data_IF_907304789877
#
_entry.id   IF_907304789877
#
_cell.length_a   1.000
_cell.length_b   1.000
_cell.length_c   1.000
_cell.angle_alpha   90.00
_cell.angle_beta   90.00
_cell.angle_gamma   90.00
#
_symmetry.space_group_name_H-M   'P 1'
#
loop_
_entity.id
_entity.type
_entity.pdbx_description
1 polymer ?
#
# COMPACT_ATOMS: atom_id res chain seq x y z
N UNK A 1 -2.22 -6.02 -18.32
CA UNK A 1 -2.48 -6.81 -17.25
C UNK A 1 -3.00 -7.93 -17.65
N UNK A 2 -2.95 -9.17 -17.32
CA UNK A 2 -3.11 -10.41 -17.07
C UNK A 2 -4.33 -10.51 -15.64
N UNK A 3 -5.33 -11.42 -16.26
CA UNK A 3 -6.08 -12.06 -15.24
C UNK A 3 -5.54 -12.28 -14.25
N UNK A 4 -5.61 -12.38 -12.71
CA UNK A 4 -4.85 -13.03 -11.82
C UNK A 4 -5.58 -12.41 -10.14
N UNK A 5 -5.03 -13.57 -9.55
CA UNK A 5 -5.70 -13.36 -7.77
C UNK A 5 -4.58 -12.73 -6.85
N UNK A 6 -4.72 -12.31 -6.35
CA UNK A 6 -3.25 -11.82 -4.93
C UNK A 6 -4.07 -11.65 -3.56
N UNK A 7 -3.24 -12.29 -2.79
CA UNK A 7 -3.35 -12.48 -1.64
C UNK A 7 -2.47 -11.14 -1.16
N UNK A 8 -3.06 -10.46 -0.22
CA UNK A 8 -2.73 -8.89 0.01
C UNK A 8 -2.11 -9.02 1.92
N UNK A 9 -1.14 -9.22 2.14
CA UNK A 9 -1.08 -9.07 3.84
C UNK A 9 -0.63 -7.86 4.70
N UNK A 10 -1.50 -6.73 5.14
CA UNK A 10 -1.37 -5.54 5.49
C UNK A 10 -1.18 -5.83 6.91
N UNK A 11 -0.18 -4.97 7.72
CA UNK A 11 0.20 -4.56 8.89
C UNK A 11 -0.18 -2.85 8.96
N UNK A 12 -0.69 -2.65 9.50
CA UNK A 12 -0.35 -1.18 10.18
C UNK A 12 -0.50 -0.76 11.33
N UNK A 13 0.86 -0.45 12.20
CA UNK A 13 1.02 0.09 13.69
C UNK A 13 1.00 1.63 13.40
N UNK A 14 0.17 2.10 14.56
CA UNK A 14 0.07 3.52 15.22
C UNK A 14 0.21 3.92 16.63
N UNK A 15 1.01 4.78 16.39
CA UNK A 15 0.98 5.82 17.56
C UNK A 15 0.53 7.18 17.45
N UNK A 16 -0.18 7.60 18.77
CA UNK A 16 -0.24 8.99 18.87
C UNK A 16 1.43 9.65 19.35
N UNK A 17 2.37 8.85 19.83
CA UNK A 17 3.24 9.60 19.98
C UNK A 17 4.42 8.53 20.17
N UNK A 18 5.62 9.22 19.96
CA UNK A 18 7.02 8.43 19.82
C UNK A 18 7.17 7.15 21.09
N UNK A 19 6.83 7.26 22.15
CA UNK A 19 6.62 6.70 23.75
C UNK A 19 5.69 5.87 24.31
N UNK A 20 4.23 6.13 23.45
CA UNK A 20 3.06 5.18 23.95
C UNK A 20 3.39 3.58 23.21
N UNK A 21 2.28 3.03 23.65
CA UNK A 21 2.90 1.70 23.17
C UNK A 21 1.77 1.46 21.71
N UNK A 22 2.34 1.14 20.42
CA UNK A 22 1.87 1.22 19.00
C UNK A 22 0.56 0.26 20.02
N UNK A 23 -0.55 0.62 19.22
CA UNK A 23 -1.06 -0.41 18.54
C UNK A 23 -1.09 -1.00 17.55
N UNK A 24 -1.73 -2.03 16.59
CA UNK A 24 -1.55 -2.60 15.53
C UNK A 24 -2.66 -2.97 14.70
N UNK A 25 -3.08 -3.04 13.82
CA UNK A 25 -3.92 -3.71 13.05
C UNK A 25 -3.48 -4.72 12.21
N UNK A 26 -3.46 -6.23 11.94
CA UNK A 26 -3.32 -6.66 10.73
C UNK A 26 -4.26 -7.72 9.87
N UNK A 27 -4.46 -7.30 8.97
CA UNK A 27 -5.64 -7.88 7.93
C UNK A 27 -4.97 -8.92 6.84
N UNK A 28 -5.82 -9.57 6.31
CA UNK A 28 -5.54 -10.74 4.90
C UNK A 28 -6.49 -10.36 4.23
N UNK A 29 -6.64 -10.35 2.92
CA UNK A 29 -7.68 -10.15 1.82
C UNK A 29 -6.96 -10.96 0.43
N UNK A 30 -8.01 -11.36 -0.07
CA UNK A 30 -8.05 -11.56 -1.48
C UNK A 30 -8.83 -10.87 -2.31
N UNK A 31 -8.03 -10.35 -3.57
CA UNK A 31 -8.35 -9.79 -4.32
C UNK A 31 -8.30 -10.51 -5.59
N UNK A 32 -9.41 -10.68 -6.58
CA UNK A 32 -9.22 -10.79 -8.43
C UNK A 32 -8.88 -9.74 -8.92
N UNK A 33 -8.21 -9.61 -9.81
CA UNK A 33 -8.04 -8.20 -10.87
C UNK A 33 -7.99 -9.14 -12.51
N UNK A 34 -9.03 -8.27 -13.19
CA UNK A 34 -9.52 -8.72 -14.37
C UNK A 34 -9.26 -6.93 -15.60
N UNK A 35 -8.66 -7.31 -16.22
CA UNK A 35 -8.43 -6.59 -17.39
C UNK A 35 -10.00 -6.17 -18.57
N UNK A 36 -10.10 -4.89 -18.33
CA UNK A 36 -11.55 -5.21 -19.18
C UNK A 36 -10.96 -4.52 -20.61
N UNK A 37 -12.08 -4.50 -21.26
CA UNK A 37 -11.90 -4.15 -23.00
C UNK A 37 -11.69 -2.82 -23.25
N UNK A 38 -11.80 -1.96 -22.35
CA UNK A 38 -11.80 -0.36 -22.47
C UNK A 38 -10.43 0.24 -21.58
N UNK A 39 -9.83 -0.90 -21.70
CA UNK A 39 -8.39 -0.25 -20.70
C UNK A 39 -8.97 -0.37 -19.05
N UNK A 40 -9.93 -0.39 -18.86
CA UNK A 40 -10.26 -0.55 -17.22
C UNK A 40 -10.30 -1.94 -16.47
N UNK A 41 -10.17 -1.86 -15.24
CA UNK A 41 -9.73 -2.79 -14.35
C UNK A 41 -11.13 -3.15 -13.69
N UNK A 42 -11.49 -4.42 -13.60
CA UNK A 42 -12.18 -4.96 -12.08
C UNK A 42 -11.30 -5.50 -11.34
N UNK A 43 -11.76 -5.06 -10.41
CA UNK A 43 -11.03 -5.28 -8.44
C UNK A 43 -12.40 -6.27 -8.37
N UNK A 44 -12.28 -7.28 -7.58
CA UNK A 44 -13.36 -8.11 -6.87
C UNK A 44 -12.29 -8.76 -5.65
N UNK A 45 -12.83 -8.22 -4.54
CA UNK A 45 -12.66 -8.86 -2.96
C UNK A 45 -13.33 -10.47 -2.95
N UNK A 46 -12.36 -11.45 -3.53
CA UNK A 46 -12.71 -12.65 -3.15
C UNK A 46 -12.93 -12.90 -1.18
N UNK A 47 -12.34 -12.45 -0.54
CA UNK A 47 -11.89 -12.68 0.51
C UNK A 47 -11.58 -11.63 1.45
N UNK A 48 -11.92 -11.39 2.97
CA UNK A 48 -11.34 -10.81 3.51
C UNK A 48 -11.72 -8.75 3.86
N UNK A 49 -12.68 -8.38 3.07
CA UNK A 49 -13.74 -7.30 2.94
C UNK A 49 -13.73 -6.43 4.12
N UNK A 50 -14.27 -7.06 5.03
CA UNK A 50 -13.94 -6.64 6.65
C UNK A 50 -12.53 -7.01 7.12
N UNK A 51 -11.52 -7.29 7.02
CA UNK A 51 -10.61 -7.14 7.34
C UNK A 51 -10.08 -5.99 6.95
N UNK A 52 -9.98 -6.00 5.47
CA UNK A 52 -9.56 -4.31 4.54
C UNK A 52 -10.26 -3.31 4.82
N UNK A 53 -11.65 -3.21 4.99
CA UNK A 53 -12.19 -2.04 5.84
C UNK A 53 -11.49 -1.64 7.56
N UNK A 54 -11.14 -3.13 7.95
CA UNK A 54 -10.63 -1.98 9.59
C UNK A 54 -9.16 -1.63 9.61
N UNK A 55 -8.71 -2.24 8.50
CA UNK A 55 -6.99 -2.09 8.31
C UNK A 55 -7.15 -0.39 7.61
N UNK A 56 -8.38 -0.05 6.51
CA UNK A 56 -8.43 0.92 6.46
C UNK A 56 -8.52 2.23 6.57
N UNK A 57 -9.42 2.00 8.37
CA UNK A 57 -10.34 3.11 8.81
C UNK A 57 -9.06 3.18 10.21
N UNK A 58 -8.45 2.15 10.51
CA UNK A 58 -7.63 2.19 11.77
C UNK A 58 -6.31 3.39 11.70
N UNK A 59 -6.10 4.05 12.56
CA UNK A 59 -6.74 3.39 13.99
C UNK A 59 -8.11 4.34 14.58
N UNK A 60 -8.57 5.11 13.76
CA UNK A 60 -10.00 5.71 14.11
C UNK A 60 -11.10 5.19 14.12
N UNK A 61 -11.38 3.64 14.21
CA UNK A 61 -12.54 2.84 13.74
C UNK A 61 -12.55 1.41 15.01
N UNK A 62 -13.46 1.11 16.23
CA UNK A 62 -13.34 -0.17 16.96
C UNK A 62 -14.68 -0.13 15.81
N UNK A 63 -14.34 -1.21 14.86
CA UNK A 63 -15.71 -1.50 13.47
C UNK A 63 -16.06 -3.07 14.25
N UNK A 64 -17.32 -2.89 14.46
CA UNK A 64 -18.11 -4.40 15.01
C UNK A 64 -18.03 -4.72 13.35
N UNK A 65 -17.40 -6.21 13.71
CA UNK A 65 -17.44 -6.22 11.71
C UNK A 65 -18.43 -7.76 11.80
N UNK A 66 -19.15 -7.93 12.68
CA UNK A 66 -20.73 -9.26 13.38
C UNK A 66 -21.27 -8.43 11.77
N UNK A 67 -21.82 -7.50 11.48
CA UNK A 67 -22.51 -7.22 10.31
C UNK A 67 -21.73 -7.73 8.92
N UNK A 68 -20.73 -8.13 8.37
CA UNK A 68 -20.20 -7.85 7.41
C UNK A 68 -20.59 -9.83 6.80
N UNK A 69 -21.81 -9.75 6.24
CA UNK A 69 -21.44 -11.14 5.72
C UNK A 69 -20.12 -11.54 5.10
N UNK A 70 -19.68 -12.90 5.60
CA UNK A 70 -18.59 -13.37 5.77
C UNK A 70 -18.25 -13.93 4.28
N UNK A 71 -19.22 -13.42 3.19
CA UNK A 71 -19.51 -13.65 1.65
C UNK A 71 -19.80 -12.80 0.68
N UNK A 72 -19.67 -11.41 0.97
CA UNK A 72 -20.32 -10.92 -0.16
C UNK A 72 -18.95 -10.07 -0.61
N UNK A 73 -19.12 -10.58 -2.10
CA UNK A 73 -18.28 -10.55 -2.86
C UNK A 73 -18.34 -8.99 -3.09
N UNK A 74 -17.28 -7.80 -3.02
CA UNK A 74 -17.49 -6.73 -3.26
C UNK A 74 -16.61 -6.36 -4.47
N UNK A 75 -17.02 -5.18 -5.45
CA UNK A 75 -16.37 -5.32 -7.06
C UNK A 75 -16.09 -3.68 -7.00
N UNK A 76 -14.85 -2.82 -7.60
CA UNK A 76 -14.50 -2.18 -7.42
C UNK A 76 -14.20 -2.14 -9.21
N UNK A 77 -14.72 -1.01 -9.96
CA UNK A 77 -14.36 -0.42 -11.46
C UNK A 77 -13.23 0.78 -11.57
N UNK A 78 -12.18 -0.05 -11.74
CA UNK A 78 -11.05 1.02 -11.74
C UNK A 78 -10.55 1.61 -13.18
N UNK A 79 -10.62 3.10 -13.45
CA UNK A 79 -9.90 3.79 -14.24
C UNK A 79 -8.69 3.92 -14.31
N UNK A 80 -8.04 3.69 -15.30
CA UNK A 80 -6.46 4.06 -15.57
C UNK A 80 -6.74 4.99 -16.98
N UNK A 81 -6.63 6.52 -16.43
CA UNK A 81 -7.47 7.35 -16.93
C UNK A 81 -5.57 8.34 -17.69
N UNK A 82 -5.25 8.13 -18.89
CA UNK A 82 -4.15 9.44 -19.02
C UNK A 82 -4.23 10.94 -18.31
N UNK A 83 -5.14 11.42 -18.60
CA UNK A 83 -5.33 12.86 -18.00
C UNK A 83 -5.53 13.04 -16.53
N UNK A 84 -6.31 12.03 -15.73
CA UNK A 84 -6.65 12.16 -14.60
C UNK A 84 -5.79 11.44 -13.52
N UNK A 85 -5.02 10.00 -14.15
CA UNK A 85 -4.53 9.36 -13.31
C UNK A 85 -5.51 7.81 -12.79
N UNK A 86 -5.03 7.19 -12.07
CA UNK A 86 -6.01 5.86 -11.36
C UNK A 86 -7.11 6.52 -10.88
N UNK A 87 -8.58 5.95 -10.77
CA UNK A 87 -9.56 6.50 -9.88
C UNK A 87 -10.49 5.34 -9.86
N UNK A 88 -11.22 5.18 -8.99
CA UNK A 88 -12.70 4.39 -8.99
C UNK A 88 -14.13 4.95 -9.23
N UNK A 89 -14.23 4.44 -9.88
CA UNK A 89 -15.66 4.88 -10.68
C UNK A 89 -16.55 5.23 -9.50
N UNK A 90 -17.04 6.33 -9.24
CA UNK A 90 -18.10 6.75 -9.11
C UNK A 90 -19.83 6.32 -8.57
N UNK A 91 -19.60 5.49 -10.08
CA UNK A 91 -20.53 4.73 -10.18
C UNK A 91 -20.22 3.09 -10.64
N UNK A 92 -19.03 2.70 -9.65
CA UNK A 92 -19.01 1.57 -9.64
C UNK A 92 -20.24 0.92 -8.05
N UNK A 93 -20.40 1.91 -7.59
CA UNK A 93 -21.23 1.83 -6.65
C UNK A 93 -23.12 1.64 -6.61
N UNK A 94 -23.73 0.80 -7.06
CA UNK A 94 -24.94 0.61 -6.01
C UNK A 94 -24.62 -0.45 -5.83
N UNK A 95 -23.81 -1.46 -5.34
CA UNK A 95 -24.69 -2.57 -4.25
C UNK A 95 -25.55 -2.08 -2.84
N UNK A 96 -26.41 -2.19 -2.74
CA UNK A 96 -27.13 -1.75 -1.54
C UNK A 96 -26.13 -1.95 -0.27
N UNK A 97 -25.57 -3.56 -0.23
CA UNK A 97 -24.94 -4.10 0.56
C UNK A 97 -23.25 -3.37 0.92
N UNK A 98 -22.82 -2.89 0.01
CA UNK A 98 -21.69 -1.83 0.23
C UNK A 98 -22.55 -0.79 1.04
N UNK A 99 -23.41 -0.25 0.56
CA UNK A 99 -24.11 0.72 1.09
C UNK A 99 -24.41 0.53 2.47
N UNK A 100 -24.79 0.00 2.89
CA UNK A 100 -25.44 -0.58 4.25
C UNK A 100 -23.93 -1.04 5.19
N UNK A 101 -23.08 -1.56 4.23
CA UNK A 101 -22.03 -1.83 5.30
C UNK A 101 -21.01 -0.44 5.74
N UNK A 102 -21.02 0.55 4.66
CA UNK A 102 -20.64 1.22 4.64
C UNK A 102 -21.55 2.68 5.69
N UNK A 103 -22.84 2.70 5.52
CA UNK A 103 -23.53 3.34 6.40
C UNK A 103 -23.26 2.75 8.31
N UNK A 104 -23.19 1.66 8.21
CA UNK A 104 -22.85 1.20 9.68
C UNK A 104 -21.38 1.41 10.43
N UNK A 105 -20.26 1.33 9.08
CA UNK A 105 -18.95 1.97 9.33
C UNK A 105 -18.77 3.43 9.95
N UNK A 106 -19.71 4.59 9.23
CA UNK A 106 -19.97 5.94 9.50
C UNK A 106 -20.67 6.09 10.91
N UNK A 107 -21.39 5.13 11.23
CA UNK A 107 -22.20 5.43 12.85
C UNK A 107 -20.93 4.90 13.68
N UNK A 108 -20.13 3.82 13.44
CA UNK A 108 -18.94 3.61 14.62
C UNK A 108 -17.90 4.27 14.64
N UNK A 109 -17.56 4.99 13.34
CA UNK A 109 -16.34 5.65 13.21
C UNK A 109 -16.63 7.18 13.71
N UNK A 110 -18.06 7.90 13.55
CA UNK A 110 -18.12 9.22 13.27
C UNK A 110 -17.82 9.95 12.02
N UNK A 111 -16.79 9.26 11.20
CA UNK A 111 -16.82 9.34 9.87
C UNK A 111 -18.05 9.93 8.41
N UNK A 112 -17.48 11.08 7.85
CA UNK A 112 -18.29 10.65 6.66
C UNK A 112 -18.72 9.75 5.93
N UNK A 113 -19.44 9.95 4.81
CA UNK A 113 -19.20 8.54 4.01
C UNK A 113 -18.20 8.86 2.80
N UNK A 114 -18.34 10.13 2.62
CA UNK A 114 -16.66 10.75 1.66
C UNK A 114 -15.59 10.29 2.49
N UNK A 115 -15.73 10.29 3.34
CA UNK A 115 -13.89 10.29 3.98
C UNK A 115 -13.87 9.27 4.05
N UNK A 116 -14.67 7.97 4.38
CA UNK A 116 -14.89 6.68 4.22
C UNK A 116 -14.07 6.12 2.92
N UNK A 117 -14.81 6.35 2.09
CA UNK A 117 -14.71 6.26 0.89
C UNK A 117 -13.51 6.66 0.34
N UNK A 118 -12.89 7.45 0.43
CA UNK A 118 -11.94 8.47 0.11
C UNK A 118 -10.68 7.14 0.10
N UNK A 119 -10.47 6.87 1.96
CA UNK A 119 -9.72 6.28 2.36
C UNK A 119 -9.63 4.75 1.52
N UNK A 120 -10.78 4.25 1.41
CA UNK A 120 -11.17 2.61 0.85
C UNK A 120 -10.44 3.07 -0.43
N UNK A 121 -10.61 3.87 -1.32
CA UNK A 121 -10.41 4.31 -2.96
C UNK A 121 -9.11 4.43 -2.87
N UNK A 122 -8.21 5.24 -1.88
CA UNK A 122 -7.01 5.70 -1.93
C UNK A 122 -6.11 3.97 -1.36
N UNK A 123 -6.81 3.06 -0.57
CA UNK A 123 -5.98 1.87 -0.56
C UNK A 123 -6.03 0.90 -1.63
N UNK A 124 -7.29 0.89 -2.12
CA UNK A 124 -7.73 0.15 -3.36
C UNK A 124 -6.54 0.68 -4.70
N UNK A 125 -6.55 1.69 -4.44
CA UNK A 125 -5.63 2.32 -5.96
C UNK A 125 -4.39 1.79 -5.73
N UNK A 126 -3.86 2.35 -3.95
CA UNK A 126 -2.56 1.95 -3.86
C UNK A 126 -2.29 0.42 -4.07
N UNK A 127 -2.68 -0.75 -3.71
CA UNK A 127 -3.21 -1.85 -3.90
C UNK A 127 -2.94 -2.39 -5.55
N UNK A 128 -3.60 -1.65 -6.43
CA UNK A 128 -3.77 -1.42 -7.80
C UNK A 128 -2.62 -1.43 -8.64
N UNK A 129 -2.08 -0.16 -8.13
CA UNK A 129 -0.90 0.39 -8.71
C UNK A 129 0.26 -0.32 -8.54
N UNK A 130 0.10 -0.98 -7.48
CA UNK A 130 1.11 -2.02 -7.16
C UNK A 130 1.01 -3.10 -8.16
N UNK A 131 -0.05 -3.56 -7.74
CA UNK A 131 -0.43 -5.06 -9.12
C UNK A 131 0.02 -4.40 -10.59
N UNK A 132 0.13 -3.14 -10.89
CA UNK A 132 0.06 -2.63 -12.46
C UNK A 132 1.72 -2.35 -12.45
N UNK A 133 2.54 -2.31 -11.91
CA UNK A 133 3.94 -1.96 -12.13
C UNK A 133 4.22 -2.79 -12.41
N UNK A 134 3.78 -4.63 -12.02
CA UNK A 134 4.39 -5.24 -12.96
C UNK A 134 4.66 -4.95 -14.88
N UNK A 135 4.05 -4.02 -14.98
CA UNK A 135 4.13 -3.63 -16.45
C UNK A 135 4.64 -2.63 -17.03
N UNK A 136 5.83 -2.09 -15.84
CA UNK A 136 7.05 -1.25 -16.31
C UNK A 136 8.29 -2.14 -16.75
N UNK A 137 8.48 -2.13 -17.94
CA UNK A 137 9.83 -2.69 -18.92
C UNK A 137 11.09 -2.05 -18.90
N UNK A 138 11.08 -1.49 -17.23
CA UNK A 138 12.79 -0.89 -16.98
C UNK A 138 13.85 -2.02 -16.47
N UNK A 139 13.17 -2.86 -16.06
CA UNK A 139 14.40 -3.76 -15.22
C UNK A 139 15.68 -4.73 -15.45
N UNK A 140 16.42 -3.84 -17.07
CA UNK A 140 17.45 -4.35 -17.30
C UNK A 140 18.17 -3.48 -17.15
N UNK A 141 18.65 -3.36 -15.57
CA UNK A 141 19.74 -3.16 -14.77
C UNK A 141 20.79 -4.10 -14.41
N UNK A 142 22.03 -3.98 -14.74
CA UNK A 142 22.85 -5.07 -14.10
C UNK A 142 22.57 -5.69 -12.94
N UNK A 143 22.65 -6.82 -12.58
CA UNK A 143 22.10 -7.66 -11.02
C UNK A 143 23.78 -6.88 -10.28
N UNK A 144 23.39 -6.70 -8.82
CA UNK A 144 24.24 -6.33 -8.05
C UNK A 144 24.99 -5.48 -7.92
N UNK A 145 24.23 -4.39 -7.96
CA UNK A 145 24.49 -3.22 -7.96
C UNK A 145 23.84 -2.45 -7.35
N UNK A 146 23.65 -1.90 -5.98
CA UNK A 146 22.64 -0.65 -5.52
C UNK A 146 23.72 0.52 -6.02
N UNK A 147 22.13 1.25 -6.41
CA UNK A 147 22.72 2.33 -7.09
C UNK A 147 21.84 3.76 -6.60
N UNK A 148 22.06 4.76 -6.24
CA UNK A 148 21.62 5.98 -6.27
C UNK A 148 21.19 6.71 -7.44
N UNK A 149 19.49 6.64 -7.29
CA UNK A 149 18.69 7.10 -8.79
C UNK A 149 18.65 8.63 -8.88
N UNK A 150 18.47 9.13 -6.91
CA UNK A 150 18.42 10.29 -7.40
C UNK A 150 19.11 10.64 -5.78
N UNK A 151 19.68 12.14 -5.26
CA UNK A 151 19.88 12.60 -4.31
C UNK A 151 19.99 14.22 -4.19
N UNK A 152 18.62 14.40 -3.71
CA UNK A 152 18.87 16.05 -3.14
C UNK A 152 18.57 16.39 -2.01
N UNK A 153 18.41 17.47 -1.51
CA UNK A 153 18.89 18.29 0.04
C UNK A 153 17.46 17.65 0.48
N UNK A 154 16.56 17.03 -0.14
CA UNK A 154 14.89 16.33 0.35
C UNK A 154 14.56 15.13 0.21
N UNK A 155 15.12 14.26 -0.82
CA UNK A 155 15.28 13.34 -1.11
C UNK A 155 16.20 12.39 -1.43
N UNK A 156 16.43 11.21 -1.55
CA UNK A 156 17.38 10.34 -1.94
C UNK A 156 16.64 8.91 -2.78
N UNK A 157 16.65 8.52 -3.47
CA UNK A 157 16.15 7.06 -4.20
C UNK A 157 17.47 6.30 -4.34
N UNK A 158 17.05 5.14 -3.87
CA UNK A 158 18.13 3.84 -3.85
C UNK A 158 16.91 3.08 -4.63
N UNK A 159 18.28 2.25 -5.16
CA UNK A 159 17.90 1.00 -5.97
C UNK A 159 18.76 -0.12 -5.73
N UNK A 160 18.34 -1.55 -5.68
CA UNK A 160 19.00 -2.73 -5.28
C UNK A 160 18.27 -3.62 -6.52
N UNK A 161 19.28 -4.23 -6.73
CA UNK A 161 19.04 -5.44 -7.50
C UNK A 161 19.75 -6.87 -7.62
N UNK A 162 18.69 -8.04 -6.99
CA UNK A 162 19.47 -9.16 -6.28
C UNK A 162 18.75 -10.18 -7.25
N UNK A 163 20.08 -11.45 -7.46
CA UNK A 163 19.77 -12.30 -8.34
C UNK A 163 19.55 -13.93 -7.25
N UNK A 164 17.91 -14.35 -7.41
CA UNK A 164 18.18 -15.09 -6.52
C UNK A 164 18.25 -16.72 -7.31
N UNK A 165 18.29 -17.85 -6.12
CA UNK A 165 17.86 -19.30 -6.80
C UNK A 165 16.81 -19.39 -7.51
N UNK A 166 15.38 -18.65 -7.36
CA UNK A 166 13.97 -18.51 -7.93
C UNK A 166 13.49 -17.43 -8.87
N UNK A 167 14.80 -16.22 -9.00
CA UNK A 167 13.81 -15.56 -9.98
C UNK A 167 15.11 -14.10 -9.61
N UNK A 168 14.92 -13.33 -9.60
CA UNK A 168 15.44 -12.07 -9.67
C UNK A 168 14.34 -11.04 -7.98
N UNK A 169 15.30 -9.97 -7.05
CA UNK A 169 14.81 -9.46 -6.60
C UNK A 169 15.02 -7.87 -6.65
N UNK A 170 13.90 -6.56 -7.25
CA UNK A 170 14.27 -5.32 -7.88
C UNK A 170 13.50 -4.57 -6.51
N UNK A 171 14.44 -3.90 -5.73
CA UNK A 171 13.78 -3.62 -4.77
C UNK A 171 14.38 -1.76 -4.86
N UNK A 172 13.24 -1.36 -4.50
CA UNK A 172 13.47 1.00 -4.08
C UNK A 172 13.56 1.22 -3.16
N UNK A 173 14.22 1.94 -2.78
CA UNK A 173 13.68 2.82 -1.60
C UNK A 173 13.99 4.47 -1.94
N UNK A 174 12.92 5.39 -1.36
CA UNK A 174 12.52 6.61 -1.86
C UNK A 174 12.73 7.18 -0.23
N UNK A 175 13.75 7.97 -0.09
CA UNK A 175 13.48 8.46 1.49
C UNK A 175 13.50 10.31 1.48
N UNK A 176 12.27 10.92 1.82
CA UNK A 176 12.04 12.06 1.96
C UNK A 176 12.04 12.95 2.77
N UNK A 177 12.36 14.25 3.03
CA UNK A 177 11.82 14.91 4.55
C UNK A 177 10.35 15.13 3.98
N UNK A 178 9.70 15.42 5.06
CA UNK A 178 8.21 15.73 5.23
C UNK A 178 8.90 17.56 5.76
N UNK A 179 8.16 17.95 5.07
CA UNK A 179 8.22 19.91 5.26
C UNK A 179 7.81 20.32 6.52
N UNK A 180 8.17 20.01 7.55
CA UNK A 180 7.60 20.52 8.94
C UNK A 180 9.30 21.20 9.79
N UNK A 181 9.33 22.58 9.23
CA UNK A 181 10.77 22.92 9.99
C UNK A 181 12.00 21.69 9.56
N UNK A 182 13.17 22.14 8.86
CA UNK A 182 14.42 21.49 9.14
C UNK A 182 14.75 21.60 10.03
N UNK A 183 14.41 22.15 11.39
CA UNK A 183 15.73 21.97 12.92
C UNK A 183 15.10 20.59 13.61
N UNK A 184 15.90 19.66 13.58
CA UNK A 184 15.80 18.48 14.27
C UNK A 184 15.00 17.22 13.71
N UNK A 185 15.16 17.33 12.13
CA UNK A 185 15.20 16.61 10.86
C UNK A 185 16.04 15.17 11.35
N UNK A 186 15.87 14.27 10.98
CA UNK A 186 16.90 12.79 11.25
C UNK A 186 16.88 12.61 9.61
N UNK A 187 16.93 13.56 8.61
CA UNK A 187 16.86 12.99 6.79
C UNK A 187 18.15 12.33 6.91
N UNK A 188 19.24 12.93 7.34
CA UNK A 188 20.86 12.84 6.71
C UNK A 188 21.15 11.46 7.70
N UNK A 189 20.59 11.04 8.77
CA UNK A 189 20.66 9.73 9.72
C UNK A 189 19.77 9.08 8.32
N UNK A 190 18.40 9.12 8.61
CA UNK A 190 17.84 7.76 8.00
C UNK A 190 18.14 7.29 6.04
N UNK A 191 18.81 8.34 5.04
CA UNK A 191 20.04 8.40 4.25
C UNK A 191 20.89 7.76 4.85
N UNK A 192 21.98 7.68 5.72
CA UNK A 192 22.99 6.60 5.91
C UNK A 192 22.55 5.93 6.12
N UNK A 193 21.20 5.16 7.21
CA UNK A 193 21.11 4.29 7.48
C UNK A 193 20.43 3.42 5.87
N UNK A 194 20.13 4.15 5.42
CA UNK A 194 19.56 3.40 3.71
C UNK A 194 18.75 1.96 3.99
N UNK A 195 19.04 1.21 3.31
CA UNK A 195 18.32 -0.09 3.45
C UNK A 195 18.10 -0.98 4.40
N UNK A 196 19.18 -0.20 5.36
CA UNK A 196 18.48 -0.67 7.04
C UNK A 196 17.92 -0.71 7.21
N UNK A 197 17.06 0.47 7.70
CA UNK A 197 16.36 1.25 8.12
C UNK A 197 14.71 0.77 7.84
N UNK A 198 14.61 -0.23 6.40
CA UNK A 198 13.75 -0.49 6.64
C UNK A 198 13.31 -2.05 7.58
N UNK A 199 14.22 -2.92 7.67
CA UNK A 199 13.90 -3.95 9.14
C UNK A 199 14.57 -3.50 10.34
N UNK A 200 14.39 -1.90 10.49
CA UNK A 200 14.56 -0.95 11.70
C UNK A 200 13.30 -0.81 12.73
N UNK A 201 13.06 -1.33 13.78
CA UNK A 201 12.31 -0.46 14.49
C UNK A 201 12.15 1.00 15.06
N UNK A 202 13.42 1.89 14.19
CA UNK A 202 13.34 2.99 14.56
C UNK A 202 13.13 4.10 13.94
N UNK A 203 12.42 4.85 14.56
CA UNK A 203 11.49 5.73 13.56
C UNK A 203 11.89 7.31 13.54
N UNK A 204 11.59 7.55 12.48
CA UNK A 204 12.70 8.94 12.11
C UNK A 204 12.01 10.03 11.72
N UNK A 205 12.14 11.26 12.77
CA UNK A 205 11.74 12.43 12.52
C UNK A 205 11.42 13.39 11.07
N UNK A 206 10.82 13.86 11.07
CA UNK A 206 10.17 15.22 9.76
C UNK A 206 10.69 13.91 8.58
N UNK A 207 10.45 12.89 8.77
CA UNK A 207 11.30 11.80 7.26
C UNK A 207 9.60 10.83 7.23
N UNK A 208 10.35 10.74 5.36
CA UNK A 208 9.12 9.36 4.63
C UNK A 208 10.06 8.75 4.14
N UNK A 209 9.90 7.01 4.76
CA UNK A 209 10.82 6.52 4.15
C UNK A 209 10.03 5.35 2.88
N UNK A 210 9.62 5.45 2.06
CA UNK A 210 8.93 4.50 0.87
C UNK A 210 9.81 3.85 0.41
N UNK A 211 9.60 2.14 1.12
CA UNK A 211 10.04 1.09 0.45
C UNK A 211 9.68 -0.14 -0.37
N UNK A 212 9.77 -0.05 -1.51
CA UNK A 212 9.12 -1.04 -2.35
C UNK A 212 9.97 -1.70 -3.10
N UNK A 213 9.59 -3.33 -3.02
CA UNK A 213 10.57 -4.69 -3.13
C UNK A 213 9.43 -5.20 -3.79
N UNK A 214 10.34 -5.84 -5.50
CA UNK A 214 9.49 -6.63 -5.91
C UNK A 214 10.51 -8.08 -6.36
N UNK A 215 9.87 -9.09 -6.46
CA UNK A 215 10.45 -10.25 -6.66
C UNK A 215 9.82 -11.00 -7.83
N UNK A 216 10.79 -11.52 -8.38
CA UNK A 216 9.95 -11.89 -9.97
C UNK A 216 10.53 -13.45 -9.87
N UNK A 217 9.57 -14.36 -10.51
CA UNK A 217 10.23 -15.84 -10.40
C UNK A 217 11.64 -15.93 -11.75
N UNK A 218 11.48 -17.40 -11.59
CA UNK A 218 12.28 -17.77 -12.92
C UNK A 218 11.73 -17.18 -14.44
N UNK A 219 10.40 -16.83 -14.57
CA UNK A 219 10.13 -16.54 -16.07
C UNK A 219 10.00 -15.22 -16.58
N UNK A 220 10.55 -14.31 -15.05
CA UNK A 220 10.38 -12.66 -15.17
C UNK A 220 8.65 -12.49 -14.73
N UNK A 221 7.94 -13.30 -14.04
CA UNK A 221 6.66 -12.85 -13.77
C UNK A 221 6.82 -12.36 -12.11
N UNK A 222 5.80 -11.45 -11.62
CA UNK A 222 6.11 -10.99 -10.03
C UNK A 222 5.14 -12.30 -9.33
N UNK A 223 6.56 -12.91 -8.20
CA UNK A 223 6.22 -13.46 -7.91
C UNK A 223 5.48 -13.45 -5.99
N UNK A 224 6.47 -11.99 -5.75
CA UNK A 224 6.18 -11.12 -4.54
C UNK A 224 6.26 -9.60 -4.96
N UNK A 225 5.59 -8.78 -3.83
CA UNK A 225 5.50 -7.38 -4.06
C UNK A 225 5.58 -7.22 -2.26
N UNK A 226 6.44 -6.21 -1.93
CA UNK A 226 6.43 -5.55 -0.53
C UNK A 226 6.59 -3.94 -0.62
N UNK A 227 5.14 -3.24 0.15
CA UNK A 227 5.45 -1.67 0.17
C UNK A 227 5.40 -1.91 1.61
N UNK A 228 6.43 -0.85 2.56
CA UNK A 228 6.77 -0.87 3.61
C UNK A 228 6.49 1.33 3.42
N UNK A 229 5.77 1.71 3.97
CA UNK A 229 5.82 3.28 4.16
C UNK A 229 5.53 3.36 5.56
N UNK A 230 6.90 4.17 6.09
CA UNK A 230 7.29 4.59 7.27
C UNK A 230 7.20 6.03 7.44
N UNK A 231 6.07 7.14 7.72
CA UNK A 231 6.14 8.39 7.73
C UNK A 231 5.95 8.91 8.64
N UNK A 232 6.60 9.91 9.54
CA UNK A 232 6.41 10.40 10.76
C UNK A 232 6.11 12.08 10.58
N UNK A 233 4.89 11.97 10.86
CA UNK A 233 5.01 13.80 11.43
C UNK A 233 4.25 14.03 12.86
N UNK A 234 4.30 15.21 13.31
CA UNK A 234 3.57 15.35 14.57
C UNK A 234 2.27 14.68 15.26
N UNK A 235 1.04 14.84 13.97
CA UNK A 235 0.01 14.59 14.09
C UNK A 235 -0.55 13.03 14.07
N UNK A 236 0.30 12.23 13.77
CA UNK A 236 0.54 10.56 13.43
C UNK A 236 1.67 10.10 12.92
N UNK A 237 1.75 9.27 13.49
CA UNK A 237 2.70 8.11 13.68
C UNK A 237 2.03 6.65 12.80
N UNK A 238 2.16 6.55 11.41
CA UNK A 238 2.11 5.53 10.39
C UNK A 238 3.07 4.43 10.13
N UNK A 239 2.98 3.07 10.69
CA UNK A 239 3.90 2.32 9.70
C UNK A 239 3.24 1.19 9.21
N UNK A 240 3.00 1.23 7.91
CA UNK A 240 2.42 -0.04 6.97
C UNK A 240 3.24 -0.57 6.43
N UNK A 241 2.94 -1.92 6.74
CA UNK A 241 3.90 -3.09 6.33
C UNK A 241 2.77 -3.58 5.31
N UNK A 242 3.16 -3.94 3.55
CA UNK A 242 2.13 -4.36 3.27
C UNK A 242 2.77 -5.68 1.85
N UNK A 243 2.23 -6.81 2.31
CA UNK A 243 3.17 -8.25 0.98
C UNK A 243 1.80 -8.37 0.25
N UNK A 244 2.04 -7.90 -0.72
CA UNK A 244 0.94 -8.87 -2.37
C UNK A 244 1.73 -9.81 -2.74
N UNK A 245 0.59 -11.13 -2.84
CA UNK A 245 1.07 -12.47 -3.33
C UNK A 245 0.32 -12.46 -4.74
N UNK A 246 1.01 -12.75 -5.42
CA UNK A 246 0.09 -13.39 -7.10
C UNK A 246 0.19 -14.80 -6.21
N UNK A 247 -1.24 -15.45 -6.34
CA UNK A 247 -1.84 -16.75 -5.73
C UNK A 247 -2.49 -17.71 -6.87
N UNK A 248 -2.43 -17.33 -7.93
CA UNK A 248 -3.53 -18.06 -9.28
C UNK A 248 -2.74 -19.01 -9.86
#
# INVERSE_FOLDING_TARGET
MQDSQYSIYYKNKSAKNLNESSSFVQSNYIIAVKSLESGNFLMTFMQGFDEFLVASLYPSGDINLTTIGKCAKFEFIIFNDPDYGIYISQKSMPDEQLLNVLSDVTKCTGQTFEDIFQLLQSQIIRDFSVIQLSELDNMHLEAGKEQVLEQSINRSKLVKHEKLAIGSKCSTLDIKRILWKPEGDEFDTLVADGWNAIRSDKVYQSTALQYVSHELDNTDQLAYYEFVYQSWVPSQHKHIERKIIRID
#
